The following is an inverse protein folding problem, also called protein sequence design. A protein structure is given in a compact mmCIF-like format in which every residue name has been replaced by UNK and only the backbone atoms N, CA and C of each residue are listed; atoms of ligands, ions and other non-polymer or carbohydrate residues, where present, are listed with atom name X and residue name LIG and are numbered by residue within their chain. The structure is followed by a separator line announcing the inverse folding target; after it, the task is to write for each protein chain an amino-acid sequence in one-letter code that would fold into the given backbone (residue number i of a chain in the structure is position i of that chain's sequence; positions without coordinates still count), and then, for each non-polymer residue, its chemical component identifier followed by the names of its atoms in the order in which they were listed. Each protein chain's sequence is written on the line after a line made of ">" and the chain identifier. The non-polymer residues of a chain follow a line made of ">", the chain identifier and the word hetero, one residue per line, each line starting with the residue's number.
data_IF_157129043252
#
_entry.id   IF_157129043252
#
_cell.length_a   1.000
_cell.length_b   1.000
_cell.length_c   1.000
_cell.angle_alpha   90.00
_cell.angle_beta   90.00
_cell.angle_gamma   90.00
#
_symmetry.space_group_name_H-M   'P 1'
#
loop_
_entity.id
_entity.type
_entity.pdbx_description
1 polymer ?
#
# COMPACT_ATOMS: atom_id res chain seq x y z
N UNK A 1 -8.19 29.88 -12.16
CA UNK A 1 -7.60 29.67 -11.19
C UNK A 1 -8.16 28.47 -11.02
N UNK A 2 -6.90 27.25 -10.60
CA UNK A 2 -7.49 26.23 -10.68
C UNK A 2 -7.65 26.28 -8.68
N UNK A 3 -8.73 26.00 -8.44
CA UNK A 3 -9.01 25.78 -6.63
C UNK A 3 -8.95 24.35 -6.35
N UNK A 4 -7.55 24.33 -5.87
CA UNK A 4 -6.82 23.42 -5.20
C UNK A 4 -7.31 23.36 -3.86
N UNK A 5 -8.69 22.76 -3.96
CA UNK A 5 -9.51 22.55 -2.77
C UNK A 5 -8.85 21.01 -2.39
N UNK A 6 -7.47 20.78 -1.61
CA UNK A 6 -7.06 20.25 -1.05
C UNK A 6 -7.20 20.38 0.32
N UNK A 7 -7.75 19.07 1.10
CA UNK A 7 -8.05 19.31 2.36
C UNK A 7 -6.79 18.52 3.31
N UNK A 8 -6.33 18.71 4.01
CA UNK A 8 -5.36 18.26 5.12
C UNK A 8 -6.17 17.39 6.31
N UNK A 9 -5.99 16.29 5.94
CA UNK A 9 -6.47 15.19 7.01
C UNK A 9 -5.44 14.33 7.77
N UNK A 10 -5.37 14.30 9.01
CA UNK A 10 -4.03 13.24 9.75
C UNK A 10 -4.83 11.84 9.44
N UNK A 11 -3.58 11.14 9.35
CA UNK A 11 -2.61 10.12 9.26
C UNK A 11 -4.36 8.85 10.10
N UNK A 12 -5.12 7.98 9.41
CA UNK A 12 -5.60 7.39 10.54
C UNK A 12 -5.23 6.23 11.38
N UNK A 13 -5.72 6.32 12.39
CA UNK A 13 -5.47 4.95 13.20
C UNK A 13 -5.74 3.79 12.95
N UNK A 14 -5.04 2.70 12.87
CA UNK A 14 -5.37 1.35 12.18
C UNK A 14 -6.68 1.02 12.69
N UNK A 15 -7.65 0.54 11.79
CA UNK A 15 -8.91 -0.16 11.71
C UNK A 15 -9.74 1.39 11.73
N UNK A 16 -9.34 2.48 11.62
CA UNK A 16 -10.29 3.65 11.30
C UNK A 16 -10.87 3.85 9.94
N UNK A 17 -11.74 5.30 9.17
CA UNK A 17 -12.18 5.10 7.93
C UNK A 17 -12.68 6.93 8.01
N UNK A 18 -12.39 6.97 6.90
CA UNK A 18 -12.85 8.58 6.62
C UNK A 18 -14.22 8.02 5.88
N UNK A 19 -15.47 9.18 5.67
CA UNK A 19 -16.16 8.70 4.66
C UNK A 19 -16.62 9.78 3.87
N UNK A 20 -16.44 10.29 2.72
CA UNK A 20 -16.77 11.61 2.10
C UNK A 20 -17.73 11.00 0.51
N UNK A 21 -18.77 11.29 0.16
CA UNK A 21 -19.83 11.05 -1.14
C UNK A 21 -19.92 9.84 -0.88
N UNK A 22 -20.28 9.32 -0.03
CA UNK A 22 -20.76 7.61 0.46
C UNK A 22 -19.50 6.75 -0.19
N UNK A 23 -18.33 7.31 -0.23
CA UNK A 23 -17.17 6.54 -0.19
C UNK A 23 -16.46 6.51 1.32
N UNK A 24 -15.95 5.43 1.86
CA UNK A 24 -14.95 4.84 2.99
C UNK A 24 -13.97 5.05 2.31
N UNK A 25 -12.72 5.64 2.91
CA UNK A 25 -11.63 5.63 2.42
C UNK A 25 -10.43 5.76 3.94
N UNK A 26 -8.94 5.67 3.47
CA UNK A 26 -7.67 5.35 4.83
C UNK A 26 -7.20 6.84 3.93
N UNK A 27 -6.45 7.00 5.08
CA UNK A 27 -5.04 7.62 4.47
C UNK A 27 -3.50 7.06 5.20
N UNK A 28 -2.92 6.83 4.06
CA UNK A 28 -1.40 6.43 4.16
C UNK A 28 -0.36 7.76 4.08
N UNK A 29 0.77 7.62 4.90
CA UNK A 29 2.03 8.77 4.18
C UNK A 29 1.84 8.61 2.75
N UNK A 30 3.04 9.14 1.73
CA UNK A 30 3.10 9.65 0.59
C UNK A 30 3.09 10.92 0.11
N UNK A 31 3.48 10.97 -1.20
CA UNK A 31 3.71 12.43 -1.82
C UNK A 31 2.51 12.35 -2.61
N UNK A 32 1.93 13.62 -2.78
CA UNK A 32 1.09 14.58 -3.71
C UNK A 32 -0.04 14.32 -2.94
N UNK A 33 -1.29 14.84 -3.28
CA UNK A 33 -2.92 14.59 -2.47
C UNK A 33 -3.45 13.15 -2.80
N UNK A 34 -3.76 13.07 -2.43
CA UNK A 34 -4.42 11.25 -2.12
C UNK A 34 -5.90 11.60 -2.47
N UNK A 35 -6.36 10.95 -3.79
CA UNK A 35 -7.64 11.21 -4.31
C UNK A 35 -8.68 9.85 -3.31
N UNK A 36 -9.46 10.14 -2.80
CA UNK A 36 -9.98 9.70 -2.05
C UNK A 36 -10.12 8.17 -2.11
N UNK A 37 -10.80 7.37 -3.42
CA UNK A 37 -11.23 6.21 -3.92
C UNK A 37 -9.77 5.33 -4.32
N UNK A 38 -8.63 6.22 -4.45
CA UNK A 38 -7.43 5.34 -4.82
C UNK A 38 -6.62 4.75 -3.50
N UNK A 39 -7.18 4.69 -2.40
CA UNK A 39 -7.09 4.08 -0.66
C UNK A 39 -8.65 3.89 0.29
N UNK A 40 -9.42 2.93 -0.42
CA UNK A 40 -10.87 2.89 0.20
C UNK A 40 -10.11 2.28 1.57
N UNK A 41 -9.40 1.71 2.07
CA UNK A 41 -8.92 0.75 3.15
C UNK A 41 -7.75 1.02 3.74
N UNK A 42 -7.76 1.25 5.25
CA UNK A 42 -5.94 1.16 5.48
C UNK A 42 -5.58 -0.07 5.87
N UNK A 43 -4.56 0.17 4.53
CA UNK A 43 -3.16 -1.33 4.65
C UNK A 43 -2.61 -1.51 5.77
N UNK A 44 -1.54 -2.14 5.69
CA UNK A 44 -0.86 -2.51 6.73
C UNK A 44 -0.01 -4.05 6.44
N UNK A 45 0.95 -3.89 6.19
CA UNK A 45 2.13 -4.86 6.02
C UNK A 45 3.28 -5.81 6.70
N UNK A 46 2.39 -5.05 7.80
CA UNK A 46 3.23 -5.80 9.04
C UNK A 46 3.75 -7.63 8.76
N UNK A 47 2.52 -7.77 8.77
CA UNK A 47 1.99 -9.57 8.25
C UNK A 47 2.84 -10.22 7.14
N UNK A 48 3.10 -9.69 5.96
CA UNK A 48 3.45 -9.93 5.21
C UNK A 48 4.87 -10.40 4.88
N UNK A 49 4.71 -11.96 4.63
CA UNK A 49 5.96 -12.40 4.99
C UNK A 49 7.03 -12.13 3.70
N UNK A 50 8.89 -11.92 3.60
CA UNK A 50 9.21 -11.05 2.38
C UNK A 50 9.27 -12.75 1.74
N UNK A 51 9.56 -13.97 2.27
CA UNK A 51 9.79 -14.79 1.35
C UNK A 51 8.63 -15.68 0.62
N UNK A 52 7.20 -15.03 1.25
CA UNK A 52 5.97 -15.50 -0.03
C UNK A 52 5.67 -14.49 -0.90
N UNK A 53 6.38 -13.42 -0.40
CA UNK A 53 6.56 -12.12 -1.47
C UNK A 53 7.25 -12.39 -2.27
N UNK A 54 8.68 -12.87 -2.22
CA UNK A 54 9.85 -13.06 -3.22
C UNK A 54 9.30 -14.34 -3.81
N UNK A 55 9.02 -15.04 -3.78
CA UNK A 55 8.32 -16.85 -4.08
C UNK A 55 6.96 -16.39 -5.15
N UNK A 56 5.91 -15.50 -4.86
CA UNK A 56 5.23 -14.55 -6.29
C UNK A 56 6.09 -14.13 -7.26
N UNK A 57 6.89 -13.11 -6.70
CA UNK A 57 7.62 -12.25 -7.71
C UNK A 57 8.29 -12.96 -8.39
N UNK A 58 9.13 -13.82 -7.92
CA UNK A 58 9.99 -14.67 -8.96
C UNK A 58 10.24 -15.51 -9.61
N UNK A 59 9.01 -16.17 -8.52
CA UNK A 59 8.53 -18.10 -8.96
C UNK A 59 7.06 -18.24 -9.47
N UNK A 60 6.22 -17.06 -9.54
CA UNK A 60 5.07 -17.30 -10.03
C UNK A 60 4.33 -17.82 -8.84
N UNK A 61 4.82 -18.48 -7.93
CA UNK A 61 4.29 -19.12 -6.67
C UNK A 61 3.30 -18.67 -6.13
N UNK A 62 2.13 -19.74 -5.75
CA UNK A 62 1.03 -18.81 -5.17
C UNK A 62 0.98 -19.49 -3.39
N UNK A 63 1.13 -18.38 -2.24
CA UNK A 63 0.80 -18.90 -1.06
C UNK A 63 -0.08 -19.25 -0.92
N UNK A 64 0.09 -20.58 -0.01
CA UNK A 64 -0.75 -21.44 0.71
C UNK A 64 -1.63 -20.86 1.57
N UNK A 65 -1.50 -19.81 2.50
CA UNK A 65 -2.02 -19.08 3.36
C UNK A 65 -2.79 -17.94 2.63
N UNK A 66 -3.76 -18.04 2.90
CA UNK A 66 -5.10 -16.95 2.15
C UNK A 66 -4.68 -15.36 2.61
N UNK A 67 -4.15 -15.42 3.78
CA UNK A 67 -3.99 -14.09 4.60
C UNK A 67 -2.59 -13.20 3.79
N UNK A 68 -1.61 -13.93 3.34
CA UNK A 68 -0.54 -13.70 2.57
C UNK A 68 -0.97 -13.16 1.14
N UNK A 69 -1.49 -14.67 0.40
CA UNK A 69 -2.23 -14.20 -0.92
C UNK A 69 -2.92 -12.99 -1.05
N UNK A 70 -3.80 -12.60 0.01
CA UNK A 70 -4.01 -10.85 -0.31
C UNK A 70 -3.43 -9.76 0.37
N UNK A 71 -2.31 -9.94 1.39
CA UNK A 71 -1.18 -8.92 1.73
C UNK A 71 -0.53 -8.86 0.67
N UNK A 72 0.06 -9.85 -0.29
CA UNK A 72 0.91 -9.61 -1.57
C UNK A 72 0.20 -9.24 -2.76
N UNK A 73 -1.65 -9.48 -2.73
CA UNK A 73 -2.39 -8.94 -4.37
C UNK A 73 -2.73 -7.01 -3.67
N UNK A 74 -2.46 -6.85 -2.57
CA UNK A 74 -2.55 -5.38 -1.75
C UNK A 74 -1.07 -4.80 -2.16
N UNK A 75 -0.01 -5.13 -1.91
CA UNK A 75 1.01 -5.02 -1.90
C UNK A 75 1.31 -4.50 -3.51
N UNK A 76 1.03 -5.28 -4.55
CA UNK A 76 1.33 -5.40 -5.74
C UNK A 76 0.30 -4.04 -6.02
N UNK A 77 -0.75 -4.12 -5.65
CA UNK A 77 -1.72 -3.17 -6.04
C UNK A 77 -1.38 -1.80 -5.89
N UNK A 78 -0.69 -1.40 -4.51
CA UNK A 78 0.20 -0.80 -3.67
C UNK A 78 0.97 0.18 -4.75
N UNK A 79 2.07 -0.86 -4.79
CA UNK A 79 3.49 -1.00 -6.16
C UNK A 79 2.66 -0.32 -7.79
N UNK A 80 1.92 -0.25 -7.86
CA UNK A 80 1.12 -0.63 -9.27
C UNK A 80 0.65 0.97 -9.86
N UNK A 81 -0.22 1.29 -8.24
CA UNK A 81 -1.07 2.71 -8.18
C UNK A 81 0.13 3.67 -7.94
N UNK A 82 1.98 3.42 -7.24
CA UNK A 82 2.65 4.40 -7.39
C UNK A 82 3.36 4.04 -8.50
N UNK A 83 3.71 3.29 -9.58
CA UNK A 83 4.00 3.54 -10.86
C UNK A 83 3.19 4.39 -11.83
N UNK A 84 2.03 4.33 -11.98
CA UNK A 84 0.95 4.88 -12.43
C UNK A 84 0.80 6.19 -11.91
N UNK A 85 1.16 7.08 -10.70
CA UNK A 85 1.26 8.52 -10.71
C UNK A 85 2.98 8.54 -10.83
N UNK A 86 3.93 7.86 -10.67
CA UNK A 86 5.16 8.20 -10.91
C UNK A 86 6.04 8.56 -9.58
N UNK A 87 5.53 8.75 -8.80
CA UNK A 87 6.40 8.67 -7.48
C UNK A 87 5.84 8.26 -6.34
N UNK A 88 6.17 8.12 -4.90
CA UNK A 88 5.72 7.10 -3.95
C UNK A 88 4.29 7.65 -3.26
N UNK A 89 3.50 7.50 -4.25
CA UNK A 89 2.17 8.00 -3.94
C UNK A 89 1.46 7.64 -2.49
N UNK A 90 2.10 6.48 -2.09
CA UNK A 90 0.90 5.71 -0.96
C UNK A 90 2.22 4.82 -0.59
N UNK A 91 2.13 5.24 0.57
CA UNK A 91 2.92 4.45 1.40
C UNK A 91 2.49 3.50 2.77
N UNK A 92 1.63 2.66 2.92
CA UNK A 92 1.09 2.28 3.88
C UNK A 92 2.49 1.84 4.51
N UNK A 93 1.84 1.92 6.15
CA UNK A 93 2.89 1.05 6.82
C UNK A 93 3.18 -0.68 6.64
N UNK A 94 4.71 -0.13 7.02
CA UNK A 94 5.39 -1.42 6.50
C UNK A 94 5.68 -1.62 5.36
N UNK A 95 5.26 -0.81 4.25
CA UNK A 95 5.28 -0.94 2.56
C UNK A 95 6.81 -0.75 2.19
N UNK A 96 7.37 0.44 2.72
CA UNK A 96 9.08 0.42 2.38
C UNK A 96 9.90 -0.41 3.48
N UNK A 97 9.44 -0.85 4.38
CA UNK A 97 9.94 -1.96 5.11
C UNK A 97 10.23 -3.50 4.25
N UNK A 98 8.92 -3.77 3.64
CA UNK A 98 9.16 -4.81 2.85
C UNK A 98 9.56 -4.77 1.78
N UNK A 99 9.46 -3.55 0.63
CA UNK A 99 10.42 -3.23 -0.16
C UNK A 99 12.17 -3.62 0.49
N UNK A 100 12.61 -3.00 1.25
CA UNK A 100 13.82 -3.02 1.63
C UNK A 100 14.61 -3.90 1.83
N UNK A 101 13.46 -4.92 2.55
CA UNK A 101 13.71 -6.70 2.71
C UNK A 101 14.13 -7.68 1.56
N UNK A 102 13.61 -7.39 0.75
CA UNK A 102 13.47 -7.47 -0.47
C UNK A 102 14.53 -7.68 -1.53
N UNK A 103 15.04 -6.48 -1.05
CA UNK A 103 16.68 -6.26 -2.03
C UNK A 103 18.10 -6.43 -1.34
N UNK A 104 17.46 -6.38 0.54
CA UNK A 104 18.46 -7.40 1.41
C UNK A 104 18.52 -8.78 1.19
N UNK A 105 17.96 -9.63 1.35
CA UNK A 105 17.64 -10.76 1.41
C UNK A 105 18.92 -11.66 0.27
N UNK A 106 18.78 -10.88 -0.51
CA UNK A 106 19.69 -11.22 -2.16
C UNK A 106 21.26 -11.19 -1.68
N UNK A 107 21.82 -10.92 0.15
CA UNK A 107 23.23 -10.85 0.04
C UNK A 107 23.20 -11.80 0.93
N UNK A 108 22.97 -13.27 0.89
CA UNK A 108 23.71 -14.54 2.07
C UNK A 108 24.17 -15.24 0.80
#
# INVERSE_FOLDING_TARGET
>A
MVVNDSVQLPLNPPKTYYRFNNAFFAICEGEGALYYKDYPQALNFSDLDPLELEGFLLHKKSSCDRTQQQLIKQFINVYDKNIEKGFLYLNPPFFSEVERELFYAQCV
#
